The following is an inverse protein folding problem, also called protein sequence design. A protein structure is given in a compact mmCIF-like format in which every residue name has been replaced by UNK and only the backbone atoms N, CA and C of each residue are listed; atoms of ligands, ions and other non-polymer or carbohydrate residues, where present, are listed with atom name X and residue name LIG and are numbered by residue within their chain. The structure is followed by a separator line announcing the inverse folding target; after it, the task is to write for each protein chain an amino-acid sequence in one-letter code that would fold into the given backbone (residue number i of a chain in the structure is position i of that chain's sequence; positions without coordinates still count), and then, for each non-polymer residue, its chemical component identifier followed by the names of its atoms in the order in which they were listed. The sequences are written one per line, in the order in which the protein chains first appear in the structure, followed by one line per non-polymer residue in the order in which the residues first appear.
data_IF_156891944103
#
_entry.id   IF_156891944103
#
_cell.length_a   1.000
_cell.length_b   1.000
_cell.length_c   1.000
_cell.angle_alpha   90.00
_cell.angle_beta   90.00
_cell.angle_gamma   90.00
#
_symmetry.space_group_name_H-M   'P 1'
#
loop_
_entity.id
_entity.type
_entity.pdbx_description
1 polymer ?
#
# COMPACT_ATOMS: atom_id res chain seq x y z
N UNK A 1 7.85 -31.50 -2.19
CA UNK A 1 8.26 -30.29 -2.31
C UNK A 1 7.31 -29.26 -1.21
N UNK A 2 8.70 -28.42 -0.98
CA UNK A 2 8.01 -27.51 0.26
C UNK A 2 7.03 -26.01 0.36
N UNK A 3 6.00 -25.86 0.31
CA UNK A 3 5.50 -24.42 -0.16
C UNK A 3 5.75 -23.60 1.01
N UNK A 4 6.36 -22.23 0.76
CA UNK A 4 7.05 -21.17 1.19
C UNK A 4 5.74 -20.05 0.44
N UNK A 5 5.32 -19.85 1.53
CA UNK A 5 4.07 -18.75 1.88
C UNK A 5 4.94 -16.99 1.76
N UNK A 6 4.19 -16.30 1.46
CA UNK A 6 4.66 -14.67 1.94
C UNK A 6 3.25 -13.81 1.44
N UNK A 7 3.57 -12.72 1.89
CA UNK A 7 2.62 -11.39 2.32
C UNK A 7 3.30 -10.58 1.48
N UNK A 8 2.90 -9.60 1.02
CA UNK A 8 3.20 -8.48 0.15
C UNK A 8 2.68 -7.02 0.84
N UNK A 9 3.50 -6.40 1.19
CA UNK A 9 3.18 -5.09 2.08
C UNK A 9 3.61 -3.51 0.85
N UNK A 10 2.53 -3.05 0.14
CA UNK A 10 2.65 -1.87 -0.47
C UNK A 10 2.82 -0.54 0.05
N UNK A 11 3.71 -0.08 -0.09
CA UNK A 11 3.71 1.47 -0.03
C UNK A 11 3.55 2.17 -0.89
N UNK A 12 2.60 3.75 -0.64
CA UNK A 12 2.51 5.05 -1.71
C UNK A 12 2.52 6.03 -1.33
N UNK A 13 3.37 7.25 -1.45
CA UNK A 13 3.82 7.89 -1.39
C UNK A 13 4.16 8.94 -2.40
N UNK A 14 3.85 10.25 -2.34
CA UNK A 14 4.03 11.34 -3.35
C UNK A 14 5.04 12.44 -2.73
N UNK A 15 5.91 12.58 -3.44
CA UNK A 15 7.16 13.84 -3.41
C UNK A 15 7.43 14.25 -4.11
N UNK A 16 8.25 15.26 -3.02
CA UNK A 16 8.40 16.63 -4.07
C UNK A 16 9.69 15.50 -5.15
N UNK A 17 9.76 16.02 -6.12
CA UNK A 17 11.51 15.85 -7.10
C UNK A 17 12.33 16.74 -6.49
N UNK A 18 12.46 17.74 -6.68
CA UNK A 18 13.10 19.13 -6.07
C UNK A 18 12.31 19.98 -5.06
N UNK A 19 13.09 20.84 -4.34
CA UNK A 19 12.94 21.59 -3.81
C UNK A 19 11.26 22.26 -4.55
N UNK A 20 12.29 22.76 -5.44
CA UNK A 20 11.24 23.99 -6.16
C UNK A 20 10.12 23.04 -7.19
N UNK A 21 10.05 21.92 -7.44
CA UNK A 21 8.94 21.17 -8.42
C UNK A 21 7.64 21.85 -8.24
N UNK A 22 6.86 22.43 -9.09
CA UNK A 22 4.86 22.44 -8.72
C UNK A 22 4.52 20.92 -8.88
N UNK A 23 5.45 19.89 -9.44
CA UNK A 23 4.96 18.48 -9.06
C UNK A 23 5.54 17.47 -8.93
N UNK A 24 4.19 16.91 -7.87
CA UNK A 24 4.77 15.35 -7.35
C UNK A 24 5.10 14.58 -8.21
N UNK A 25 5.29 13.81 -7.94
CA UNK A 25 5.50 11.93 -8.63
C UNK A 25 5.25 11.09 -6.97
N UNK A 26 4.66 10.21 -7.42
CA UNK A 26 4.22 8.86 -6.86
C UNK A 26 5.74 7.96 -6.54
N UNK A 27 5.63 7.44 -5.52
CA UNK A 27 6.44 6.50 -5.75
C UNK A 27 5.97 5.02 -4.69
N UNK A 28 5.75 3.95 -5.75
CA UNK A 28 5.72 2.77 -5.14
C UNK A 28 6.59 1.71 -4.68
N UNK A 29 6.50 1.10 -3.64
CA UNK A 29 7.13 0.47 -2.79
C UNK A 29 6.91 -0.82 -2.18
N UNK A 30 7.12 -1.89 -2.21
CA UNK A 30 6.92 -3.41 -1.69
C UNK A 30 8.13 -3.62 -0.55
N UNK A 31 7.13 -4.61 0.00
CA UNK A 31 8.34 -5.20 1.15
C UNK A 31 7.47 -6.79 1.28
N UNK A 32 8.14 -7.58 1.44
CA UNK A 32 7.98 -9.22 2.44
C UNK A 32 7.38 -8.76 3.41
N UNK A 33 6.11 -8.62 3.90
CA UNK A 33 5.52 -8.86 5.48
C UNK A 33 6.07 -9.50 6.52
N UNK A 34 5.97 -10.58 5.78
CA UNK A 34 6.38 -11.87 6.95
C UNK A 34 7.78 -11.98 7.36
N UNK A 35 8.74 -10.78 6.99
CA UNK A 35 9.68 -10.59 7.70
C UNK A 35 9.87 -10.35 9.37
N UNK A 36 10.66 -10.45 9.94
CA UNK A 36 10.81 -9.41 11.14
C UNK A 36 11.22 -8.07 11.00
N UNK A 37 10.64 -7.06 12.22
CA UNK A 37 10.64 -5.98 12.30
C UNK A 37 12.10 -5.27 11.66
N UNK A 38 13.35 -6.24 12.13
CA UNK A 38 14.47 -5.77 12.25
C UNK A 38 14.72 -5.57 11.28
N UNK A 39 14.02 -7.06 10.11
CA UNK A 39 14.81 -6.97 8.82
C UNK A 39 13.64 -6.09 7.68
N UNK A 40 12.30 -5.50 8.15
CA UNK A 40 11.77 -4.77 7.60
C UNK A 40 12.40 -3.68 7.42
N UNK A 41 12.71 -2.94 8.37
CA UNK A 41 13.74 -1.65 8.64
C UNK A 41 14.88 -1.62 7.63
N UNK A 42 15.14 -2.85 6.99
CA UNK A 42 16.42 -2.59 6.36
C UNK A 42 16.66 -2.04 4.67
N UNK A 43 17.30 -0.92 4.43
CA UNK A 43 16.79 -0.65 2.96
C UNK A 43 16.82 -1.70 1.99
N UNK A 44 17.98 -2.90 1.87
CA UNK A 44 17.46 -3.70 1.08
C UNK A 44 16.43 -5.01 0.96
N UNK A 45 15.57 -4.49 1.97
CA UNK A 45 14.28 -5.58 1.91
C UNK A 45 13.15 -4.35 1.47
N UNK A 46 13.32 -3.31 0.96
CA UNK A 46 12.42 -2.33 0.32
C UNK A 46 12.70 -2.20 -1.25
N UNK A 47 11.98 -2.60 -1.83
CA UNK A 47 11.77 -3.15 -3.17
C UNK A 47 11.05 -1.57 -4.09
N UNK A 48 11.37 -1.01 -5.10
CA UNK A 48 10.93 0.18 -5.67
C UNK A 48 10.12 -0.55 -6.57
N UNK A 49 8.80 -0.63 -6.94
CA UNK A 49 8.10 -1.11 -8.14
C UNK A 49 7.73 -0.28 -9.42
N UNK A 50 7.92 1.14 -8.91
CA UNK A 50 8.16 1.75 -9.81
C UNK A 50 7.91 3.52 -9.25
N UNK A 51 8.29 4.48 -10.06
CA UNK A 51 7.55 5.68 -10.14
C UNK A 51 6.31 6.25 -10.78
N UNK A 52 5.45 7.10 -10.33
CA UNK A 52 4.37 7.09 -11.01
C UNK A 52 4.37 8.54 -11.56
N UNK A 53 4.66 8.89 -13.14
CA UNK A 53 4.36 10.77 -13.73
C UNK A 53 3.36 11.44 -12.82
N UNK A 54 4.08 12.14 -12.91
CA UNK A 54 3.04 13.58 -12.35
C UNK A 54 1.75 13.64 -13.77
N UNK A 55 0.30 13.41 -13.32
CA UNK A 55 -0.87 13.55 -14.28
C UNK A 55 -1.08 12.00 -14.62
N UNK A 56 -0.29 10.98 -14.47
CA UNK A 56 -0.42 9.43 -14.79
C UNK A 56 -1.44 9.15 -13.18
N UNK A 57 -2.24 8.43 -13.72
CA UNK A 57 -3.31 7.58 -12.74
C UNK A 57 -2.57 6.71 -12.31
N UNK A 58 -2.59 6.36 -10.63
CA UNK A 58 -1.97 4.97 -9.93
C UNK A 58 -2.86 4.16 -10.67
N UNK A 59 -3.89 3.87 -10.84
CA UNK A 59 -4.84 2.42 -11.44
C UNK A 59 -4.32 1.81 -12.79
N UNK A 60 -3.78 2.76 -13.68
CA UNK A 60 -3.45 2.62 -14.88
C UNK A 60 -1.94 1.97 -14.56
N UNK A 61 -1.45 2.73 -14.19
CA UNK A 61 0.36 2.25 -13.54
C UNK A 61 0.53 1.35 -12.48
N UNK A 62 -0.56 0.95 -11.88
CA UNK A 62 -0.36 -0.88 -10.36
C UNK A 62 -1.00 -1.45 -11.05
N UNK A 63 -1.41 -1.63 -12.87
CA UNK A 63 -2.51 -2.59 -12.86
C UNK A 63 -1.85 -3.81 -13.84
N UNK A 64 -0.41 -3.66 -13.96
CA UNK A 64 0.69 -4.49 -14.25
C UNK A 64 0.91 -5.37 -13.12
N UNK A 65 1.33 -4.34 -11.59
CA UNK A 65 1.61 -5.40 -10.90
C UNK A 65 0.62 -5.80 -10.19
N UNK A 66 -0.57 -5.85 -10.07
CA UNK A 66 -1.89 -6.52 -9.54
C UNK A 66 -2.05 -7.57 -10.53
N UNK A 67 -1.98 -7.83 -11.70
CA UNK A 67 -2.00 -9.04 -12.44
C UNK A 67 -1.01 -9.64 -11.92
N UNK A 68 0.44 -9.59 -12.29
CA UNK A 68 1.19 -10.84 -11.36
C UNK A 68 1.20 -10.95 -10.09
N UNK A 69 0.51 -9.88 -8.87
CA UNK A 69 -0.07 -10.42 -7.76
C UNK A 69 -0.83 -11.56 -7.90
N UNK A 70 -2.22 -11.38 -8.86
CA UNK A 70 -3.33 -12.76 -9.05
C UNK A 70 -2.39 -14.00 -9.59
N UNK A 71 -1.14 -14.02 -10.41
CA UNK A 71 -0.54 -15.18 -10.72
C UNK A 71 0.13 -15.76 -9.46
N UNK A 72 0.93 -14.78 -8.58
CA UNK A 72 1.74 -15.03 -7.13
C UNK A 72 0.37 -15.70 -6.30
N UNK A 73 -0.71 -15.18 -6.50
CA UNK A 73 -2.00 -15.64 -5.24
C UNK A 73 -1.99 -17.31 -6.04
N UNK A 74 -2.25 -17.77 -7.34
CA UNK A 74 -2.10 -18.73 -8.14
C UNK A 74 -1.02 -20.21 -7.32
N UNK A 75 0.34 -19.35 -7.52
CA UNK A 75 1.27 -19.91 -7.20
C UNK A 75 2.25 -20.41 -8.27
N UNK A 76 3.54 -20.59 -8.05
CA UNK A 76 4.11 -21.46 -9.44
C UNK A 76 5.45 -22.31 -8.51
N UNK A 77 5.81 -23.24 -9.71
CA UNK A 77 7.56 -23.53 -8.76
C UNK A 77 8.47 -22.59 -9.25
N UNK A 78 9.58 -22.65 -8.12
CA UNK A 78 10.74 -21.77 -8.06
C UNK A 78 11.31 -22.57 -7.84
N UNK A 79 12.85 -23.01 -8.61
CA UNK A 79 13.99 -23.74 -7.63
C UNK A 79 14.84 -22.22 -6.46
N UNK A 80 14.77 -22.79 -4.93
CA UNK A 80 14.97 -21.89 -4.41
C UNK A 80 16.60 -22.70 -3.86
N UNK A 81 17.75 -22.09 -3.67
CA UNK A 81 19.00 -22.88 -3.41
C UNK A 81 18.89 -24.24 -3.51
N UNK A 82 18.70 -24.59 -4.70
CA UNK A 82 18.82 -26.04 -5.59
C UNK A 82 17.78 -26.95 -5.09
N UNK A 83 16.35 -26.29 -4.14
CA UNK A 83 15.32 -27.06 -4.01
C UNK A 83 14.59 -26.50 -4.70
N UNK A 84 13.22 -27.34 -5.23
CA UNK A 84 12.03 -26.74 -6.05
C UNK A 84 11.25 -26.65 -4.91
N UNK A 85 10.34 -25.26 -4.87
CA UNK A 85 9.80 -24.74 -3.82
C UNK A 85 8.18 -24.93 -4.96
N UNK A 86 7.32 -24.98 -4.28
CA UNK A 86 5.97 -24.23 -4.53
C UNK A 86 5.69 -22.76 -3.98
N UNK A 87 5.89 -21.84 -4.77
CA UNK A 87 5.27 -20.58 -4.20
C UNK A 87 4.05 -19.64 -4.00
N UNK A 88 3.61 -19.11 -3.01
CA UNK A 88 2.74 -18.29 -3.46
C UNK A 88 2.92 -17.55 -2.04
N UNK A 89 1.75 -16.27 -2.61
CA UNK A 89 1.45 -15.33 -1.47
C UNK A 89 -0.05 -14.51 -2.63
N UNK A 90 0.45 -12.94 -1.92
CA UNK A 90 -0.62 -11.70 -2.06
C UNK A 90 -0.56 -11.10 -1.68
N UNK A 91 -1.14 -9.54 -2.19
CA UNK A 91 -1.25 -8.64 -1.36
C UNK A 91 -1.99 -8.48 -0.03
N UNK A 92 -1.39 -7.73 0.85
CA UNK A 92 -2.44 -8.25 2.28
C UNK A 92 -2.64 -6.68 2.48
N UNK A 93 -1.57 -5.51 2.89
CA UNK A 93 -1.76 -4.51 2.73
C UNK A 93 -1.05 -3.27 2.11
N UNK A 94 -1.78 -2.55 1.44
CA UNK A 94 -1.54 -1.18 1.34
C UNK A 94 -1.39 -0.04 2.26
N UNK A 95 0.26 0.58 2.52
CA UNK A 95 0.35 1.51 3.20
C UNK A 95 0.13 2.97 2.47
N UNK A 96 -0.28 4.25 2.72
CA UNK A 96 -0.18 5.25 2.18
C UNK A 96 -0.45 6.45 3.28
N UNK A 97 0.52 7.86 3.23
CA UNK A 97 -0.45 8.63 4.51
C UNK A 97 -1.83 8.97 3.88
N UNK A 98 -2.49 9.80 4.69
CA UNK A 98 -3.70 10.29 4.39
C UNK A 98 -4.43 10.73 3.46
N UNK A 99 -4.45 11.27 2.91
CA UNK A 99 -4.54 11.87 1.66
C UNK A 99 -4.77 10.85 0.30
N UNK A 100 -3.55 10.31 0.22
CA UNK A 100 -3.66 9.10 -1.25
C UNK A 100 -4.34 7.96 -0.44
N UNK A 101 -3.78 7.35 0.65
CA UNK A 101 -4.45 6.54 1.47
C UNK A 101 -6.50 6.50 1.17
N UNK A 102 -7.04 7.72 1.15
CA UNK A 102 -7.98 8.15 0.93
C UNK A 102 -8.55 7.73 -0.40
N UNK A 103 -7.61 8.55 -1.04
CA UNK A 103 -8.30 8.36 -2.88
C UNK A 103 -8.29 6.98 -3.36
N UNK A 104 -7.12 6.12 -2.72
CA UNK A 104 -7.17 5.11 -3.12
C UNK A 104 -8.45 3.88 -2.56
N UNK A 105 -8.22 4.39 -1.36
CA UNK A 105 -10.29 4.16 -0.55
C UNK A 105 -11.83 4.15 -1.29
N UNK A 106 -11.13 5.22 -2.62
CA UNK A 106 -12.50 6.23 -3.04
C UNK A 106 -13.18 6.79 -2.17
N UNK A 107 -12.58 7.64 -0.75
CA UNK A 107 -12.76 8.38 0.18
C UNK A 107 -12.74 9.61 -0.07
N UNK A 108 -13.61 10.70 0.53
CA UNK A 108 -13.20 12.21 0.36
C UNK A 108 -11.88 12.25 1.17
N UNK A 109 -10.82 13.53 0.87
CA UNK A 109 -9.84 13.73 2.02
C UNK A 109 -10.06 14.30 3.15
N UNK A 110 -9.13 14.28 4.14
CA UNK A 110 -9.28 14.62 5.41
C UNK A 110 -9.82 16.22 5.55
N UNK A 111 -9.75 17.18 4.40
CA UNK A 111 -10.68 18.18 4.57
C UNK A 111 -11.79 18.20 4.37
N UNK A 112 -12.89 17.28 4.24
CA UNK A 112 -14.41 17.05 3.52
C UNK A 112 -15.17 16.65 5.02
N UNK A 113 -16.42 16.92 5.32
CA UNK A 113 -16.77 17.01 6.42
C UNK A 113 -17.33 15.39 7.32
N UNK A 114 -16.94 14.23 6.48
CA UNK A 114 -16.79 13.19 6.87
C UNK A 114 -15.40 12.69 6.05
N UNK A 115 -14.40 12.86 6.59
CA UNK A 115 -13.27 12.80 6.17
C UNK A 115 -12.45 11.52 6.24
N UNK A 116 -12.60 10.39 7.14
CA UNK A 116 -12.32 9.05 7.55
C UNK A 116 -12.98 8.25 7.03
N UNK A 117 -12.73 6.79 6.66
CA UNK A 117 -13.77 5.99 5.73
C UNK A 117 -14.16 5.30 7.21
N UNK A 118 -13.35 5.28 8.33
CA UNK A 118 -13.67 4.10 9.83
C UNK A 118 -14.54 4.74 10.93
N UNK A 119 -14.23 6.42 11.34
CA UNK A 119 -14.62 6.81 12.48
C UNK A 119 -16.07 7.59 12.01
N UNK A 120 -15.88 8.28 10.72
CA UNK A 120 -17.37 8.23 10.30
C UNK A 120 -18.05 10.50 10.88
N UNK A 121 -17.21 10.64 11.52
CA UNK A 121 -16.96 11.39 12.35
C UNK A 121 -17.34 12.81 11.36
N UNK A 122 -17.79 13.55 11.51
CA UNK A 122 -18.49 14.66 11.14
C UNK A 122 -16.64 15.71 11.52
N UNK A 123 -16.48 17.21 11.04
CA UNK A 123 -16.01 17.99 11.41
C UNK A 123 -15.74 18.48 12.52
N UNK A 124 -16.77 18.51 13.43
CA UNK A 124 -17.28 19.38 14.47
C UNK A 124 -16.89 18.54 15.40
N UNK A 125 -17.21 17.40 15.25
CA UNK A 125 -16.55 15.78 16.39
C UNK A 125 -15.52 15.57 16.31
N UNK A 126 -14.48 15.80 15.79
CA UNK A 126 -13.32 15.60 15.34
C UNK A 126 -11.83 15.84 16.81
N UNK A 127 -12.34 16.20 17.71
CA UNK A 127 -11.99 16.38 18.90
C UNK A 127 -12.84 16.18 20.41
N UNK A 128 -14.06 15.44 19.70
CA UNK A 128 -14.86 14.56 20.52
C UNK A 128 -14.55 13.40 21.14
N UNK A 129 -13.17 13.07 22.29
CA UNK A 129 -12.71 12.36 22.32
C UNK A 129 -13.74 10.60 23.09
N UNK A 130 -15.16 11.48 23.09
CA UNK A 130 -16.20 10.73 23.43
C UNK A 130 -16.90 10.27 22.31
N UNK A 131 -16.79 10.51 21.40
CA UNK A 131 -17.71 10.39 19.94
C UNK A 131 -17.55 8.60 19.96
N UNK A 132 -18.89 8.15 19.94
CA UNK A 132 -19.41 6.98 19.82
C UNK A 132 -19.31 6.50 18.30
N UNK A 133 -17.77 5.65 17.44
CA UNK A 133 -18.40 5.32 16.00
C UNK A 133 -19.19 3.86 16.34
N UNK A 134 -19.23 3.83 17.46
CA UNK A 134 -20.20 2.37 16.73
C UNK A 134 -21.53 2.61 16.46
N UNK A 135 -22.28 3.85 17.39
CA UNK A 135 -23.46 4.18 17.00
C UNK A 135 -23.67 4.79 16.19
N UNK A 136 -22.26 5.70 15.67
CA UNK A 136 -22.98 6.69 14.69
C UNK A 136 -22.19 6.58 13.60
N UNK A 137 -21.60 5.07 13.66
CA UNK A 137 -21.22 5.01 12.31
C UNK A 137 -20.69 3.13 11.55
#
# INVERSE_FOLDING_TARGET
MPILKFYLDLYYDDFGTFRNTYHSLGGIYLQIGNMLRRLRKQLRNHFIIGLVPFGEKLEDFIKVFINEVHKLEQGFIMNVNGIDCWITGGLAMVTADLPQGNDIAGVLRYNANLGCRTCKASKDKLTDVSFDIYANG
#
